data_IF_074305251082
#
_entry.id   IF_074305251082
#
_cell.length_a   1.000
_cell.length_b   1.000
_cell.length_c   1.000
_cell.angle_alpha   90.00
_cell.angle_beta   90.00
_cell.angle_gamma   90.00
#
_symmetry.space_group_name_H-M   'P 1'
#
loop_
_entity.id
_entity.type
_entity.pdbx_description
1 polymer ?
#
# COMPACT_ATOMS: atom_id res chain seq x y z
N UNK A 1 -3.84 4.40 8.10
CA UNK A 1 -4.37 5.18 9.16
C UNK A 1 -4.66 6.75 8.54
N UNK A 2 -5.76 6.85 8.44
CA UNK A 2 -6.52 8.34 8.28
C UNK A 2 -5.81 9.55 8.62
N UNK A 3 -5.78 10.60 8.13
CA UNK A 3 -5.07 11.61 8.82
C UNK A 3 -5.59 12.40 9.85
N UNK A 4 -6.90 12.47 9.48
CA UNK A 4 -7.79 12.87 10.61
C UNK A 4 -7.91 12.10 11.86
N UNK A 5 -7.58 11.08 12.28
CA UNK A 5 -7.80 10.45 12.89
C UNK A 5 -6.63 9.69 13.76
N UNK A 6 -5.06 10.29 12.97
CA UNK A 6 -4.22 9.98 13.13
C UNK A 6 -3.41 10.27 14.31
N UNK A 7 -3.43 11.28 14.95
CA UNK A 7 -3.03 11.57 16.27
C UNK A 7 -3.32 10.68 17.40
N UNK A 8 -4.60 9.84 17.00
CA UNK A 8 -5.20 9.08 18.35
C UNK A 8 -4.67 7.77 17.95
N UNK A 9 -4.37 7.75 16.59
CA UNK A 9 -3.68 6.21 16.39
C UNK A 9 -1.98 5.63 16.46
N UNK A 10 -1.72 6.60 16.80
CA UNK A 10 -0.03 7.21 16.28
C UNK A 10 0.28 6.40 17.78
N UNK A 11 -0.76 7.00 18.62
CA UNK A 11 -0.92 6.90 20.50
C UNK A 11 -0.95 4.97 20.76
N UNK A 12 -1.91 4.44 20.14
CA UNK A 12 -1.58 3.16 20.26
C UNK A 12 -0.62 2.30 19.35
N UNK A 13 -0.16 2.95 18.37
CA UNK A 13 0.88 2.15 17.54
C UNK A 13 2.53 2.44 18.73
N UNK A 14 2.43 2.80 19.78
CA UNK A 14 3.24 3.16 20.92
C UNK A 14 3.90 1.40 21.61
N UNK A 15 2.87 1.13 21.69
CA UNK A 15 3.44 -0.29 21.72
C UNK A 15 4.37 -1.33 20.38
N UNK A 16 3.98 -1.12 18.80
CA UNK A 16 4.57 -1.63 17.86
C UNK A 16 5.55 -1.29 17.85
N UNK A 17 6.84 -0.46 18.18
CA UNK A 17 7.80 -0.17 18.14
C UNK A 17 7.50 1.57 17.32
N UNK A 18 6.55 1.64 16.93
CA UNK A 18 6.43 3.44 15.83
C UNK A 18 6.48 4.44 17.05
N UNK A 19 7.38 4.63 17.40
CA UNK A 19 7.85 5.47 18.85
C UNK A 19 7.84 7.38 18.10
N UNK A 20 6.99 7.79 17.71
CA UNK A 20 7.37 9.44 17.05
C UNK A 20 7.30 10.09 18.20
N UNK A 21 8.06 11.13 18.12
CA UNK A 21 8.31 12.44 19.23
C UNK A 21 6.87 13.19 18.84
N UNK A 22 6.95 13.99 19.69
CA UNK A 22 5.73 15.27 19.78
C UNK A 22 5.46 15.94 18.72
N UNK A 23 7.01 16.18 17.90
CA UNK A 23 7.80 17.22 16.95
C UNK A 23 7.75 16.35 15.81
N UNK A 24 7.68 15.48 15.85
CA UNK A 24 7.61 14.27 14.26
C UNK A 24 6.10 14.30 14.24
N UNK A 25 5.11 13.66 15.35
CA UNK A 25 4.15 13.84 15.13
C UNK A 25 2.89 14.78 14.61
N UNK A 26 3.46 16.16 15.42
CA UNK A 26 3.49 17.72 14.47
C UNK A 26 3.67 17.73 12.96
N UNK A 27 4.95 17.50 12.39
CA UNK A 27 5.51 17.60 11.43
C UNK A 27 4.72 16.74 10.51
N UNK A 28 4.50 15.91 10.85
CA UNK A 28 3.87 14.57 9.89
C UNK A 28 2.27 14.73 9.77
N UNK A 29 1.67 15.43 10.45
CA UNK A 29 0.18 15.77 10.51
C UNK A 29 0.38 17.06 9.68
N UNK A 30 0.86 18.05 9.62
CA UNK A 30 1.18 19.80 9.29
C UNK A 30 1.63 19.33 7.64
N UNK A 31 2.27 18.26 7.74
CA UNK A 31 3.67 17.32 6.35
C UNK A 31 1.96 16.94 5.20
N UNK A 32 1.35 16.58 5.89
CA UNK A 32 0.45 15.42 5.08
C UNK A 32 -0.69 16.34 4.76
N UNK A 33 -1.28 17.49 5.58
CA UNK A 33 -1.76 18.45 5.26
C UNK A 33 -2.06 19.17 4.32
N UNK A 34 -0.74 19.74 4.29
CA UNK A 34 -0.04 20.57 3.20
C UNK A 34 -0.58 19.24 1.37
N UNK A 35 -0.15 18.23 1.68
CA UNK A 35 -0.13 17.38 0.82
C UNK A 35 -1.04 16.93 0.21
N UNK A 36 -2.85 16.58 1.04
CA UNK A 36 -3.79 16.15 1.17
C UNK A 36 -4.49 17.86 -0.13
N UNK A 37 -3.92 19.35 0.74
CA UNK A 37 -4.29 19.83 -0.20
C UNK A 37 -3.81 20.51 -2.01
N UNK A 38 -2.17 20.37 -1.89
CA UNK A 38 -1.19 20.56 -3.47
C UNK A 38 -1.72 19.70 -4.03
N UNK A 39 -2.11 18.08 -4.03
CA UNK A 39 -2.64 17.08 -4.44
C UNK A 39 -4.24 16.85 -5.05
N UNK A 40 -5.23 17.41 -4.19
CA UNK A 40 -6.57 17.95 -3.84
C UNK A 40 -7.00 16.53 -3.52
N UNK A 41 -7.10 15.89 -2.64
CA UNK A 41 -7.20 14.79 -2.10
C UNK A 41 -8.18 14.84 -1.07
N UNK A 42 -9.44 13.71 -1.33
CA UNK A 42 -10.19 13.84 -0.03
C UNK A 42 -9.52 13.10 0.34
N UNK A 43 -8.77 12.05 1.07
CA UNK A 43 -8.49 11.64 1.86
C UNK A 43 -7.23 11.31 1.95
N UNK A 44 -6.19 11.31 2.87
CA UNK A 44 -4.83 10.95 2.82
C UNK A 44 -4.52 9.88 4.39
N UNK A 45 -3.58 9.00 3.72
CA UNK A 45 -3.85 7.59 4.71
C UNK A 45 -2.23 7.83 4.84
N UNK A 46 -1.82 7.49 6.47
CA UNK A 46 -0.83 6.99 7.00
C UNK A 46 -0.74 5.24 6.09
N UNK A 47 0.46 5.00 5.14
CA UNK A 47 0.07 3.46 4.99
C UNK A 47 1.74 2.87 6.05
N UNK A 48 2.46 3.46 6.59
CA UNK A 48 2.96 3.06 7.40
C UNK A 48 4.42 3.28 7.24
N UNK A 49 6.06 2.74 7.46
CA UNK A 49 7.38 2.51 7.46
C UNK A 49 8.42 1.95 6.53
N UNK A 50 9.11 1.50 5.83
CA UNK A 50 9.91 1.04 5.30
C UNK A 50 11.22 1.12 5.82
N UNK A 51 12.23 0.21 6.62
CA UNK A 51 13.45 0.41 7.20
C UNK A 51 14.68 0.42 6.10
N UNK A 52 15.21 1.23 6.34
CA UNK A 52 16.71 1.52 5.40
C UNK A 52 18.16 1.30 6.06
N UNK A 53 19.05 1.20 5.53
CA UNK A 53 20.15 1.12 6.36
C UNK A 53 20.55 2.50 6.56
N UNK A 54 20.73 3.38 6.04
CA UNK A 54 21.00 4.86 5.98
C UNK A 54 19.48 6.03 6.72
N UNK A 55 18.30 5.31 6.21
CA UNK A 55 17.42 6.40 6.26
C UNK A 55 16.39 5.46 6.16
N UNK A 56 15.01 5.75 6.56
CA UNK A 56 13.92 5.41 6.50
C UNK A 56 12.87 6.03 5.97
N UNK A 57 12.08 5.30 5.07
CA UNK A 57 10.74 5.60 4.20
C UNK A 57 9.69 5.87 4.91
N UNK A 58 8.87 7.00 5.01
CA UNK A 58 7.71 7.19 5.81
C UNK A 58 6.90 6.86 4.43
N UNK A 59 5.60 6.56 4.34
CA UNK A 59 4.59 6.12 3.20
C UNK A 59 3.17 6.83 3.20
N UNK A 60 2.48 7.21 2.31
CA UNK A 60 1.45 7.57 2.89
C UNK A 60 0.71 7.62 1.61
N UNK A 61 -0.39 7.34 1.57
CA UNK A 61 -1.10 7.24 0.27
C UNK A 61 -2.52 7.77 0.20
N UNK A 62 -2.52 8.95 -0.62
CA UNK A 62 -3.63 9.66 -1.15
C UNK A 62 -4.93 8.75 -1.96
N UNK A 63 -5.91 9.29 -1.49
CA UNK A 63 -7.47 9.31 -1.85
C UNK A 63 -7.84 9.94 -2.41
N UNK A 64 -8.62 10.57 -3.99
CA UNK A 64 -9.05 11.60 -4.21
C UNK A 64 -10.93 11.03 -4.25
N UNK A 65 -11.59 9.87 -5.51
CA UNK A 65 -12.72 9.37 -5.04
C UNK A 65 -12.51 8.54 -4.65
N UNK A 66 -12.19 7.70 -5.47
CA UNK A 66 -13.08 6.05 -4.99
C UNK A 66 -11.25 5.67 -4.23
N UNK A 67 -11.73 4.93 -3.23
CA UNK A 67 -11.19 4.62 -1.94
C UNK A 67 -10.52 2.95 -2.48
N UNK A 68 -10.60 2.33 -3.17
CA UNK A 68 -9.75 1.29 -3.55
C UNK A 68 -8.75 2.11 -4.95
N UNK A 69 -9.18 2.55 -5.93
CA UNK A 69 -8.57 2.73 -7.19
C UNK A 69 -7.82 3.83 -7.47
N UNK A 70 -6.99 4.58 -8.40
CA UNK A 70 -6.24 5.55 -8.43
C UNK A 70 -5.50 6.04 -7.55
N UNK A 71 -4.99 5.63 -6.51
CA UNK A 71 -4.90 5.83 -5.05
C UNK A 71 -3.17 6.31 -5.27
N UNK A 72 -2.63 7.49 -5.17
CA UNK A 72 -1.42 8.33 -5.31
C UNK A 72 -0.73 7.92 -3.74
N UNK A 73 0.81 7.10 -3.96
CA UNK A 73 1.37 7.02 -3.31
C UNK A 73 2.29 7.83 -3.33
N UNK A 74 2.95 8.23 -1.69
CA UNK A 74 3.80 9.02 -1.62
C UNK A 74 5.06 8.49 -0.58
N UNK A 75 5.83 9.10 -0.65
CA UNK A 75 7.10 8.91 0.34
C UNK A 75 7.83 10.21 0.67
N UNK A 76 8.46 10.07 2.35
CA UNK A 76 9.19 11.22 2.69
C UNK A 76 10.51 10.49 3.60
N UNK A 77 11.69 10.84 3.41
CA UNK A 77 12.49 10.19 4.45
C UNK A 77 12.93 11.66 6.06
N UNK A 78 12.15 13.09 5.96
CA UNK A 78 12.34 13.49 6.70
C UNK A 78 10.72 14.06 7.93
N UNK A 79 9.90 13.47 7.33
CA UNK A 79 7.92 13.71 7.75
C UNK A 79 7.72 15.20 7.21
N UNK A 80 8.26 15.54 6.48
CA UNK A 80 7.84 17.19 5.78
C UNK A 80 7.83 17.03 3.89
N UNK A 81 8.80 16.58 3.59
CA UNK A 81 9.05 16.56 1.80
C UNK A 81 8.30 15.49 1.44
N UNK A 82 7.45 15.42 1.08
CA UNK A 82 6.61 14.29 0.25
C UNK A 82 6.91 14.52 -1.04
N UNK A 83 7.68 13.40 -1.50
CA UNK A 83 7.62 12.81 -3.03
C UNK A 83 6.49 11.75 -4.06
N UNK A 84 6.10 12.12 -4.94
CA UNK A 84 5.17 10.77 -5.65
C UNK A 84 6.00 10.19 -5.95
N UNK A 85 5.59 8.53 -5.87
CA UNK A 85 5.76 7.47 -6.62
C UNK A 85 5.18 7.23 -8.19
N UNK A 86 6.13 6.98 -9.01
CA UNK A 86 5.29 6.52 -10.13
C UNK A 86 4.09 5.23 -9.74
N UNK A 87 2.96 5.15 -10.38
CA UNK A 87 2.50 3.88 -10.39
C UNK A 87 2.69 2.71 -10.78
N UNK A 88 2.83 1.85 -9.83
CA UNK A 88 3.29 0.17 -10.26
C UNK A 88 3.29 -0.34 -11.15
N UNK A 89 3.98 -0.91 -12.42
CA UNK A 89 3.70 -1.52 -13.45
C UNK A 89 3.87 -2.91 -13.27
N UNK A 90 3.76 -3.83 -13.89
CA UNK A 90 4.22 -5.24 -13.48
C UNK A 90 5.41 -5.84 -13.87
N UNK A 91 5.66 -4.71 -15.09
CA UNK A 91 7.14 -4.87 -15.38
C UNK A 91 7.72 -4.64 -14.55
N UNK A 92 7.65 -3.40 -13.64
CA UNK A 92 8.53 -2.66 -12.50
C UNK A 92 8.78 -3.28 -11.26
N UNK A 93 7.31 -4.29 -11.02
CA UNK A 93 7.18 -5.28 -10.15
C UNK A 93 8.28 -6.15 -10.54
N UNK A 94 8.15 -7.34 -11.56
CA UNK A 94 8.55 -8.10 -12.26
C UNK A 94 10.45 -8.02 -12.21
N UNK A 95 10.93 -7.24 -12.67
CA UNK A 95 12.47 -6.59 -12.71
C UNK A 95 12.83 -6.28 -11.21
N UNK A 96 12.30 -5.59 -10.44
CA UNK A 96 12.32 -5.87 -9.06
C UNK A 96 12.37 -6.98 -8.13
N UNK A 97 12.07 -7.99 -8.26
CA UNK A 97 11.88 -9.58 -7.48
C UNK A 97 12.74 -10.17 -7.93
N UNK A 98 14.00 -9.91 -8.36
CA UNK A 98 15.42 -10.32 -8.40
C UNK A 98 15.92 -9.59 -7.38
N UNK A 99 15.84 -8.85 -6.82
CA UNK A 99 16.81 -7.58 -5.75
C UNK A 99 15.97 -8.37 -4.83
N UNK A 100 17.54 -8.67 -3.75
CA UNK A 100 16.99 -9.24 -2.15
C UNK A 100 18.02 -8.21 -1.76
N UNK A 101 17.85 -8.25 0.12
CA UNK A 101 17.86 -7.56 0.58
C UNK A 101 17.18 -5.98 1.30
N UNK A 102 18.25 -5.64 1.80
CA UNK A 102 17.42 -4.23 2.34
C UNK A 102 17.03 -2.76 1.98
N UNK A 103 16.74 -1.76 2.48
CA UNK A 103 16.87 -0.47 1.40
C UNK A 103 18.15 -0.37 1.87
N UNK A 104 18.55 1.06 1.24
CA UNK A 104 19.42 2.09 1.28
C UNK A 104 19.55 2.71 1.86
N UNK A 105 17.65 3.22 1.99
CA UNK A 105 17.92 4.43 2.31
C UNK A 105 17.78 5.76 1.58
N UNK A 106 18.38 5.72 0.47
CA UNK A 106 17.80 6.78 -0.96
C UNK A 106 17.58 6.27 -2.58
N UNK A 107 16.69 7.01 -2.66
CA UNK A 107 15.60 6.77 -3.93
C UNK A 107 16.72 6.71 -5.26
N UNK A 108 17.56 7.25 -5.27
CA UNK A 108 18.83 7.68 -6.36
C UNK A 108 19.63 6.28 -6.25
N UNK A 109 19.45 5.38 -5.52
CA UNK A 109 20.57 4.34 -5.26
C UNK A 109 20.15 3.60 -6.23
N UNK A 110 21.21 3.00 -6.89
CA UNK A 110 20.95 1.82 -8.25
C UNK A 110 21.13 0.92 -8.03
N UNK A 111 20.52 -0.50 -7.92
CA UNK A 111 20.68 -1.83 -7.88
C UNK A 111 21.29 -2.23 -9.22
N UNK A 112 22.53 -3.00 -9.56
CA UNK A 112 23.06 -3.66 -10.67
C UNK A 112 22.35 -4.86 -10.42
N UNK A 113 21.31 -5.30 -11.82
CA UNK A 113 20.83 -6.63 -11.59
C UNK A 113 21.48 -7.92 -11.87
N UNK A 114 22.55 -7.52 -10.79
CA UNK A 114 24.48 -8.85 -11.13
C UNK A 114 24.97 -9.58 -10.17
N UNK A 115 23.96 -9.64 -8.88
CA UNK A 115 24.05 -10.15 -7.93
C UNK A 115 23.73 -12.18 -7.71
N UNK A 116 23.23 -12.33 -9.23
CA UNK A 116 23.38 -14.02 -9.20
C UNK A 116 24.62 -14.38 -10.16
N UNK A 117 25.15 -14.53 -9.09
CA UNK A 117 26.57 -16.04 -9.61
C UNK A 117 26.02 -16.94 -9.90
N UNK A 118 25.46 -17.14 -11.60
CA UNK A 118 25.36 -18.35 -11.98
C UNK A 118 26.99 -18.88 -11.93
N UNK A 119 27.75 -19.53 -11.26
CA UNK A 119 28.45 -20.90 -11.54
C UNK A 119 27.88 -21.80 -12.42
N UNK A 120 27.93 -21.36 -14.19
CA UNK A 120 27.21 -22.43 -14.86
C UNK A 120 28.61 -22.21 -16.17
N UNK A 121 29.36 -23.14 -16.35
CA UNK A 121 31.28 -23.11 -16.96
C UNK A 121 30.55 -22.68 -18.11
N UNK A 122 31.55 -21.90 -18.84
CA UNK A 122 31.30 -22.14 -20.49
C UNK A 122 30.73 -21.14 -21.08
N UNK A 123 31.63 -20.15 -21.84
CA UNK A 123 31.18 -19.00 -22.70
C UNK A 123 30.71 -17.92 -22.43
N UNK A 124 31.15 -16.60 -22.19
CA UNK A 124 30.45 -15.00 -22.30
C UNK A 124 29.92 -14.44 -23.42
N UNK A 125 28.89 -14.79 -23.29
CA UNK A 125 28.01 -13.87 -23.94
C UNK A 125 27.79 -13.01 -23.20
N UNK A 126 28.26 -11.72 -23.74
CA UNK A 126 27.92 -10.29 -23.06
C UNK A 126 27.07 -9.88 -23.42
N UNK A 127 25.13 -10.48 -22.73
CA UNK A 127 24.05 -9.28 -23.56
C UNK A 127 24.54 -8.56 -22.57
N UNK A 128 24.85 -6.82 -22.97
CA UNK A 128 24.98 -5.66 -22.26
C UNK A 128 23.86 -5.33 -22.01
N UNK A 129 22.80 -5.76 -21.13
CA UNK A 129 21.70 -5.03 -20.43
C UNK A 129 21.88 -5.14 -18.84
N UNK A 130 22.23 -4.53 -18.28
CA UNK A 130 22.43 -4.15 -16.76
C UNK A 130 21.25 -3.50 -16.65
N UNK A 131 20.41 -3.83 -16.40
CA UNK A 131 19.09 -2.81 -15.95
C UNK A 131 19.64 -2.40 -14.26
N UNK A 132 19.60 -1.22 -14.40
CA UNK A 132 20.06 -0.82 -13.02
C UNK A 132 18.27 -0.59 -12.73
N UNK A 133 18.25 -0.58 -11.57
CA UNK A 133 17.15 -0.54 -11.16
C UNK A 133 17.01 0.49 -9.73
N UNK A 134 16.02 1.37 -10.01
CA UNK A 134 16.06 2.58 -8.49
C UNK A 134 15.71 2.20 -7.78
N UNK A 135 15.87 2.32 -6.71
CA UNK A 135 15.58 2.35 -5.22
C UNK A 135 14.38 2.36 -5.32
N UNK A 136 13.84 3.33 -5.76
CA UNK A 136 12.69 4.44 -5.98
C UNK A 136 11.66 3.32 -6.39
N UNK A 137 11.88 2.85 -7.84
CA UNK A 137 11.24 2.03 -8.15
C UNK A 137 10.95 0.44 -7.61
N UNK A 138 11.98 0.17 -6.75
CA UNK A 138 11.88 -0.90 -6.13
C UNK A 138 11.14 -0.77 -4.86
N UNK A 139 10.96 0.45 -4.42
CA UNK A 139 10.39 0.70 -3.30
C UNK A 139 8.33 0.77 -3.75
N UNK A 140 8.23 1.28 -5.20
CA UNK A 140 7.04 1.50 -5.05
C UNK A 140 6.40 -0.11 -5.56
N UNK A 141 7.28 -0.79 -6.43
CA UNK A 141 6.70 -2.63 -6.59
C UNK A 141 6.91 -3.47 -4.86
N UNK A 142 7.75 -2.69 -3.96
CA UNK A 142 7.54 -3.51 -2.63
C UNK A 142 5.96 -3.30 -1.81
N UNK A 143 5.88 -1.85 -1.91
CA UNK A 143 4.75 -1.20 -1.56
C UNK A 143 3.07 -1.70 -2.15
N UNK A 144 3.46 -1.91 -3.63
CA UNK A 144 2.41 -2.73 -4.65
C UNK A 144 2.00 -3.63 -4.10
N UNK A 145 3.59 -5.10 -3.77
CA UNK A 145 2.98 -5.98 -3.34
C UNK A 145 2.54 -6.35 -2.25
N UNK A 146 2.65 -5.22 -0.73
CA UNK A 146 2.63 -6.04 0.21
C UNK A 146 1.13 -5.12 0.51
N UNK A 147 0.31 -4.36 -0.27
CA UNK A 147 -0.65 -3.72 -0.69
C UNK A 147 -1.27 -5.28 -1.49
N UNK A 148 -1.21 -6.00 -2.42
CA UNK A 148 -1.46 -6.64 -2.78
C UNK A 148 -1.78 -8.16 -2.09
N UNK A 149 -1.21 -8.01 -1.25
CA UNK A 149 -1.18 -9.55 -0.07
C UNK A 149 -1.45 -9.28 1.11
N UNK A 150 -1.92 -8.26 1.79
CA UNK A 150 -2.12 -7.80 3.17
C UNK A 150 -2.96 -6.97 3.64
N UNK A 151 -3.47 -5.93 2.21
CA UNK A 151 -4.44 -4.72 2.50
C UNK A 151 -5.63 -5.56 2.92
N UNK A 152 -6.06 -4.97 3.97
CA UNK A 152 -7.52 -6.28 4.23
C UNK A 152 -8.08 -4.70 5.03
N UNK A 153 -10.05 -5.09 4.47
CA UNK A 153 -10.67 -4.47 5.41
C UNK A 153 -12.37 -4.96 5.93
N UNK A 154 -12.10 -4.67 7.31
CA UNK A 154 -13.46 -5.18 7.82
C UNK A 154 -14.93 -5.14 6.66
N UNK A 155 -15.25 -6.33 6.17
CA UNK A 155 -16.55 -6.51 6.01
C UNK A 155 -17.78 -5.19 5.89
N UNK A 156 -18.48 -4.79 4.99
CA UNK A 156 -19.16 -3.76 5.32
C UNK A 156 -18.45 -2.77 6.02
N UNK A 157 -17.06 -1.92 5.79
CA UNK A 157 -16.39 -0.84 6.09
C UNK A 157 -16.31 0.18 4.87
N UNK A 158 -17.02 -0.41 3.41
CA UNK A 158 -16.54 0.17 2.41
C UNK A 158 -17.95 -0.70 1.84
N UNK A 159 -18.41 0.52 0.33
CA UNK A 159 -19.39 0.31 0.15
C UNK A 159 -18.90 0.39 -1.57
N UNK A 160 -19.27 -0.69 -2.64
CA UNK A 160 -19.27 -0.28 -3.77
C UNK A 160 -20.72 0.95 -4.15
N UNK A 161 -20.99 1.62 -4.73
CA UNK A 161 -21.87 2.64 -5.15
C UNK A 161 -22.36 1.80 -6.91
N UNK A 162 -23.42 1.54 -7.00
CA UNK A 162 -24.16 1.08 -7.85
C UNK A 162 -24.09 2.25 -9.31
N UNK A 163 -24.75 3.44 -8.74
CA UNK A 163 -24.53 4.20 -9.72
C UNK A 163 -23.30 5.08 -10.23
N UNK A 164 -22.46 5.29 -9.77
CA UNK A 164 -21.30 5.75 -10.05
C UNK A 164 -20.13 4.72 -10.31
N UNK A 165 -19.91 3.61 -10.20
CA UNK A 165 -19.24 2.75 -9.70
C UNK A 165 -17.73 2.54 -9.37
N UNK A 166 -18.03 3.59 -7.92
CA UNK A 166 -16.46 4.38 -7.56
C UNK A 166 -16.47 3.33 -5.86
N UNK A 167 -15.72 3.08 -5.15
CA UNK A 167 -15.71 2.63 -3.27
C UNK A 167 -15.97 3.39 -2.85
N UNK A 168 -16.51 3.66 -1.87
CA UNK A 168 -16.65 4.58 -0.55
C UNK A 168 -16.88 4.18 0.56
N UNK A 169 -16.51 5.11 0.98
CA UNK A 169 -16.34 4.70 3.09
C UNK A 169 -17.94 4.81 3.81
N UNK A 170 -18.29 2.90 4.13
CA UNK A 170 -19.59 3.21 4.80
C UNK A 170 -19.60 4.34 6.02
N UNK A 171 -20.46 4.99 6.00
CA UNK A 171 -20.54 6.12 7.04
C UNK A 171 -21.48 5.61 8.09
N UNK A 172 -22.02 4.28 8.00
CA UNK A 172 -23.07 4.15 8.62
C UNK A 172 -22.21 3.03 9.78
N UNK A 173 -20.88 2.13 9.34
CA UNK A 173 -20.50 1.46 9.41
C UNK A 173 -19.55 1.23 11.10
N UNK A 174 -20.56 0.78 12.03
CA UNK A 174 -19.82 0.90 13.36
C UNK A 174 -18.42 0.44 13.98
N UNK A 175 -17.79 -0.76 13.32
CA UNK A 175 -16.92 -1.58 13.54
C UNK A 175 -17.92 -3.06 13.29
N UNK A 176 -16.81 -4.25 12.90
CA UNK A 176 -17.38 -5.60 13.67
C UNK A 176 -17.74 -6.02 15.40
N UNK A 177 -18.35 -6.51 15.77
CA UNK A 177 -18.44 -6.95 17.07
C UNK A 177 -17.43 -7.87 17.62
N UNK A 178 -17.12 -7.52 18.75
CA UNK A 178 -15.87 -8.77 18.80
C UNK A 178 -15.87 -10.13 18.86
N UNK A 179 -16.61 -10.97 18.49
CA UNK A 179 -17.12 -11.97 18.32
C UNK A 179 -17.01 -12.13 16.94
N UNK A 180 -17.03 -11.34 16.39
CA UNK A 180 -16.63 -11.36 14.53
C UNK A 180 -15.49 -10.57 14.05
N UNK A 181 -14.72 -9.82 15.19
CA UNK A 181 -13.67 -9.17 14.92
C UNK A 181 -12.24 -10.74 14.77
N UNK A 182 -12.45 -11.86 15.77
CA UNK A 182 -11.96 -13.25 15.74
C UNK A 182 -11.74 -13.85 14.35
N UNK A 183 -12.91 -13.13 13.30
CA UNK A 183 -13.36 -14.92 12.56
C UNK A 183 -12.28 -13.69 10.76
N UNK A 184 -11.67 -14.75 10.28
CA UNK A 184 -10.91 -14.17 9.38
C UNK A 184 -12.21 -13.95 7.78
N UNK A 185 -13.18 -14.15 7.96
CA UNK A 185 -14.35 -14.41 7.07
C UNK A 185 -15.34 -13.19 7.15
N UNK A 186 -15.08 -12.54 7.94
CA UNK A 186 -15.06 -10.88 8.48
C UNK A 186 -14.22 -9.58 7.85
N UNK A 187 -13.00 -10.28 7.43
CA UNK A 187 -12.52 -9.53 6.66
C UNK A 187 -12.62 -9.99 5.56
N UNK A 188 -12.33 -8.56 4.12
CA UNK A 188 -12.19 -8.65 2.90
C UNK A 188 -10.72 -7.94 2.74
N UNK A 189 -10.22 -8.70 1.44
CA UNK A 189 -9.10 -8.14 0.75
C UNK A 189 -9.23 -7.13 -0.09
N UNK A 190 -8.70 -6.32 0.52
CA UNK A 190 -8.47 -4.63 -0.21
C UNK A 190 -8.21 -4.35 -1.26
N UNK A 191 -8.66 -5.32 -2.68
CA UNK A 191 -8.02 -5.37 -4.00
C UNK A 191 -8.37 -5.82 -4.74
N UNK A 192 -8.12 -5.63 -5.78
CA UNK A 192 -9.28 -6.17 -7.36
C UNK A 192 -9.37 -7.52 -6.88
N UNK A 193 -10.51 -7.70 -7.03
CA UNK A 193 -11.04 -9.18 -6.84
C UNK A 193 -10.93 -9.72 -7.70
N UNK A 194 -10.03 -11.53 -7.18
CA UNK A 194 -9.88 -12.66 -8.02
C UNK A 194 -10.58 -13.51 -8.34
N UNK A 195 -10.84 -13.83 -7.16
CA UNK A 195 -12.01 -14.78 -6.85
C UNK A 195 -13.36 -14.88 -6.92
N UNK A 196 -13.73 -13.68 -6.72
CA UNK A 196 -15.43 -13.47 -6.98
C UNK A 196 -15.74 -13.68 -8.22
N UNK A 197 -14.59 -13.25 -9.17
CA UNK A 197 -15.19 -13.27 -10.93
C UNK A 197 -15.16 -14.81 -11.25
N UNK A 198 -14.43 -15.34 -10.14
CA UNK A 198 -14.74 -17.18 -11.04
C UNK A 198 -15.88 -18.05 -10.11
N UNK A 199 -16.68 -17.57 -9.36
CA UNK A 199 -17.66 -17.46 -8.53
C UNK A 199 -18.63 -18.01 -9.93
N UNK A 200 -19.70 -19.12 -9.12
CA UNK A 200 -20.90 -19.29 -9.85
C UNK A 200 -21.70 -18.85 -9.83
N UNK A 201 -22.78 -18.84 -10.66
CA UNK A 201 -24.39 -18.26 -10.74
C UNK A 201 -25.02 -18.15 -9.18
N UNK A 202 -25.07 -19.25 -8.72
CA UNK A 202 -25.69 -19.74 -7.57
C UNK A 202 -24.84 -19.17 -6.41
N UNK A 203 -23.31 -19.41 -6.19
CA UNK A 203 -22.82 -18.38 -5.27
C UNK A 203 -22.59 -17.06 -5.24
N UNK A 204 -22.53 -16.24 -6.44
CA UNK A 204 -23.29 -14.61 -6.55
C UNK A 204 -24.65 -14.28 -6.43
N UNK A 205 -25.56 -15.17 -6.42
CA UNK A 205 -26.94 -14.78 -5.57
C UNK A 205 -27.15 -14.53 -4.85
N UNK A 206 -25.99 -15.30 -4.02
CA UNK A 206 -26.59 -15.01 -1.94
C UNK A 206 -25.31 -13.77 -1.83
N UNK A 207 -25.02 -13.44 -3.01
CA UNK A 207 -23.67 -12.41 -2.46
C UNK A 207 -24.64 -10.63 -2.36
N UNK A 208 -24.06 -9.75 -1.39
CA UNK A 208 -24.99 -8.22 -1.86
C UNK A 208 -23.97 -7.60 -2.33
N UNK A 209 -23.70 -7.79 -3.42
CA UNK A 209 -22.78 -6.61 -4.22
C UNK A 209 -22.48 -5.39 -4.31
N UNK A 210 -23.18 -4.80 -3.21
CA UNK A 210 -22.80 -3.61 -2.46
C UNK A 210 -21.70 -3.76 -1.19
N UNK A 211 -21.63 -4.66 -0.93
CA UNK A 211 -21.00 -4.86 0.34
C UNK A 211 -19.63 -6.71 0.36
N UNK A 212 -20.22 -7.15 -0.79
CA UNK A 212 -19.59 -8.26 -1.05
C UNK A 212 -18.92 -8.47 -1.99
N UNK A 213 -18.22 -7.43 -2.77
CA UNK A 213 -17.54 -6.54 -3.84
C UNK A 213 -15.92 -7.44 -4.11
N UNK A 214 -15.38 -7.97 -3.11
CA UNK A 214 -13.70 -8.21 -2.79
C UNK A 214 -13.93 -9.34 -2.69
N UNK A 215 -12.85 -10.27 -2.19
CA UNK A 215 -12.59 -11.50 -2.19
C UNK A 215 -12.58 -11.41 -0.83
N UNK A 216 -12.94 -12.83 0.06
CA UNK A 216 -12.92 -12.77 1.74
C UNK A 216 -11.49 -13.27 2.04
N UNK A 217 -11.25 -13.67 3.04
CA UNK A 217 -10.14 -13.86 3.68
C UNK A 217 -10.31 -15.17 3.92
N UNK A 218 -10.26 -16.56 2.80
CA UNK A 218 -10.54 -17.92 3.56
C UNK A 218 -9.37 -18.49 4.35
#
# INVERSE_FOLDING_TARGET
MDLDTLPQHVDYLSSSGLLLSPEQKAALQTSLELVRKQYRLRSVYLWGKILGLNADYLVAQGVEKDELYNRKTLYCLNYMDWKLLPPATDEMITNCSVIKGRFMGNPAYEYESGDVKKMTGGGVTKDSHSSRIKEEERLTSVIACINRDVAIIPRGAFIKTPTEDYISINRVFKGLSHSEAGKLRSYLHFTEPKELKKKSLLERAELDMSIDFLDCKG
#
